data_IF_746185376132
#
_entry.id   IF_746185376132
#
_cell.length_a   1.000
_cell.length_b   1.000
_cell.length_c   1.000
_cell.angle_alpha   90.00
_cell.angle_beta   90.00
_cell.angle_gamma   90.00
#
_symmetry.space_group_name_H-M   'P 1'
#
loop_
_entity.id
_entity.type
_entity.pdbx_description
1 polymer ?
#
# COMPACT_ATOMS: atom_id res chain seq x y z
N UNK A 1 9.47 -1.79 3.42
CA UNK A 1 9.92 -0.02 3.61
C UNK A 1 8.70 0.37 3.70
N UNK A 2 8.66 1.81 4.49
CA UNK A 2 7.52 2.23 4.36
C UNK A 2 7.55 4.14 3.41
N UNK A 3 6.69 4.05 2.40
CA UNK A 3 7.10 5.47 1.49
C UNK A 3 6.65 6.91 1.92
N UNK A 4 5.13 6.68 2.96
CA UNK A 4 4.41 7.62 3.20
C UNK A 4 3.38 7.24 4.33
N UNK A 5 3.07 7.93 5.34
CA UNK A 5 2.28 7.67 6.44
C UNK A 5 3.22 7.21 8.03
N UNK A 6 4.41 7.88 7.90
CA UNK A 6 5.60 7.87 8.88
C UNK A 6 4.85 9.29 9.89
N UNK A 7 4.46 10.28 9.49
CA UNK A 7 3.23 11.31 10.40
C UNK A 7 2.44 10.79 11.50
N UNK A 8 2.12 9.37 10.74
CA UNK A 8 0.92 8.26 11.56
C UNK A 8 1.16 7.44 11.95
N UNK A 9 2.51 6.97 11.93
CA UNK A 9 2.91 5.70 12.26
C UNK A 9 4.25 5.67 11.91
N UNK A 10 4.96 4.86 13.02
CA UNK A 10 6.41 4.67 12.77
C UNK A 10 6.92 3.33 12.36
N UNK A 11 6.40 2.32 12.27
CA UNK A 11 5.97 1.45 11.55
C UNK A 11 4.67 0.32 11.34
N UNK A 12 5.03 -0.84 10.92
CA UNK A 12 3.70 -1.92 10.53
C UNK A 12 3.75 -2.90 10.61
N UNK A 13 3.28 -3.58 11.31
CA UNK A 13 3.48 -5.21 12.01
C UNK A 13 2.21 -5.93 11.40
N UNK A 14 0.98 -5.11 11.20
CA UNK A 14 -0.03 -6.17 10.82
C UNK A 14 -0.60 -4.94 9.85
N UNK A 15 -1.16 -5.20 8.98
CA UNK A 15 -2.27 -4.77 7.71
C UNK A 15 -3.82 -5.52 8.02
N UNK A 16 -4.52 -4.94 7.95
CA UNK A 16 -6.22 -5.71 7.94
C UNK A 16 -6.55 -5.24 6.99
N UNK A 17 -8.30 -6.46 5.93
CA UNK A 17 -8.18 -6.22 5.01
C UNK A 17 -9.69 -7.09 5.49
N UNK A 18 -11.08 -6.70 4.91
CA UNK A 18 -12.24 -7.64 5.16
C UNK A 18 -11.92 -9.10 4.70
N UNK A 19 -12.87 -10.07 5.38
CA UNK A 19 -12.32 -11.31 5.29
C UNK A 19 -12.89 -11.69 4.14
N UNK A 20 -13.79 -11.20 3.06
CA UNK A 20 -14.22 -11.78 1.86
C UNK A 20 -14.11 -11.10 0.49
N UNK A 21 -13.89 -11.84 -0.34
CA UNK A 21 -13.33 -10.52 -1.73
C UNK A 21 -14.68 -9.84 -2.03
N UNK A 22 -15.67 -10.15 -1.79
CA UNK A 22 -17.13 -9.57 -1.78
C UNK A 22 -16.95 -8.35 -1.00
N UNK A 23 -16.44 -8.48 -0.17
CA UNK A 23 -16.20 -7.01 0.88
C UNK A 23 -14.82 -6.83 0.57
N UNK A 24 -14.39 -6.80 -0.48
CA UNK A 24 -13.32 -5.94 -1.06
C UNK A 24 -11.86 -6.67 -0.21
N UNK A 25 -11.97 -7.85 0.69
CA UNK A 25 -11.05 -8.31 1.04
C UNK A 25 -9.69 -9.09 0.06
N UNK A 26 -8.75 -9.16 0.72
CA UNK A 26 -7.47 -9.09 0.05
C UNK A 26 -6.86 -10.25 0.23
N UNK A 27 -6.45 -11.48 -0.11
CA UNK A 27 -5.71 -12.31 -0.07
C UNK A 27 -4.06 -12.03 -0.47
N UNK A 28 -2.74 -12.19 0.80
CA UNK A 28 -1.51 -12.08 0.48
C UNK A 28 -0.73 -13.53 0.48
N UNK A 29 -0.24 -13.52 -0.36
CA UNK A 29 1.01 -14.70 -0.33
C UNK A 29 1.81 -14.79 0.72
N UNK A 30 1.53 -15.21 2.00
CA UNK A 30 2.09 -15.46 3.29
C UNK A 30 3.62 -15.96 3.50
N UNK A 31 3.90 -16.67 2.39
CA UNK A 31 5.76 -17.83 2.37
C UNK A 31 6.54 -16.93 2.02
N UNK A 32 7.00 -15.72 2.69
CA UNK A 32 8.24 -14.81 2.91
C UNK A 32 8.87 -14.99 1.50
N UNK A 33 8.15 -15.15 0.39
CA UNK A 33 9.08 -15.02 -1.20
C UNK A 33 8.84 -14.02 -2.02
N UNK A 34 7.58 -13.72 -1.29
CA UNK A 34 7.13 -12.06 -2.58
C UNK A 34 6.73 -11.12 -0.87
N UNK A 35 7.51 -10.00 -1.58
CA UNK A 35 7.43 -8.74 -1.58
C UNK A 35 6.24 -8.02 -2.28
N UNK A 36 5.16 -6.86 -1.75
CA UNK A 36 4.27 -6.51 -2.41
C UNK A 36 4.44 -5.03 -2.10
N UNK A 37 3.96 -3.83 -2.97
CA UNK A 37 3.33 -3.02 -2.57
C UNK A 37 2.26 -2.67 -1.74
N UNK A 38 2.03 -2.39 -0.92
CA UNK A 38 0.73 -2.05 -0.07
C UNK A 38 0.56 -0.68 0.05
N UNK A 39 -0.89 0.08 -0.90
CA UNK A 39 -1.13 1.06 -0.20
C UNK A 39 -2.54 1.05 0.96
N UNK A 40 -3.01 1.94 1.00
CA UNK A 40 -4.07 1.55 2.41
C UNK A 40 -4.41 3.30 3.07
N UNK A 41 -5.12 2.82 3.84
CA UNK A 41 -5.36 3.75 4.92
C UNK A 41 -5.34 3.69 6.33
N UNK A 42 -4.47 4.96 7.32
CA UNK A 42 -4.38 4.09 8.27
C UNK A 42 -5.64 5.17 9.55
N UNK A 43 -6.03 3.89 10.21
CA UNK A 43 -7.02 4.87 11.03
C UNK A 43 -6.54 5.18 11.86
N UNK A 44 -7.61 5.99 12.94
CA UNK A 44 -7.22 6.64 14.33
C UNK A 44 -6.88 5.69 14.88
N UNK A 45 -7.39 4.60 15.31
CA UNK A 45 -6.47 3.52 16.22
C UNK A 45 -4.76 3.01 15.87
N UNK A 46 -4.23 3.44 14.68
CA UNK A 46 -3.33 2.83 13.82
C UNK A 46 -2.85 1.76 13.46
N UNK A 47 -4.30 1.36 12.96
CA UNK A 47 -4.40 0.10 12.22
C UNK A 47 -4.37 0.81 10.46
N UNK A 48 -3.66 -0.29 10.00
CA UNK A 48 -3.72 0.15 8.90
C UNK A 48 -4.61 -0.93 8.17
N UNK A 49 -5.36 -0.53 6.97
CA UNK A 49 -6.31 -0.75 6.13
C UNK A 49 -6.19 -1.03 5.12
N UNK A 50 -6.48 -2.19 4.32
CA UNK A 50 -6.67 -2.18 2.87
C UNK A 50 -7.28 -3.23 2.18
N UNK A 51 -7.54 -2.99 1.23
CA UNK A 51 -9.20 -2.85 0.01
C UNK A 51 -8.76 -3.53 -1.07
N UNK A 52 -9.50 -4.73 -1.41
CA UNK A 52 -9.06 -4.72 -2.85
C UNK A 52 -8.95 -3.86 -4.43
N UNK A 53 -9.27 -3.10 -3.63
CA UNK A 53 -9.21 -1.36 -4.75
C UNK A 53 -7.98 -0.58 -4.42
N UNK A 54 -7.40 -0.86 -3.84
CA UNK A 54 -6.09 -0.26 -3.18
C UNK A 54 -4.75 -0.66 -4.38
N UNK A 55 -4.05 0.31 -4.23
CA UNK A 55 -3.23 -0.39 -5.22
C UNK A 55 -2.20 -1.22 -4.82
N UNK A 56 -1.99 -2.98 -4.86
CA UNK A 56 -1.59 -3.61 -4.49
C UNK A 56 -1.06 -4.77 -5.30
N UNK A 57 0.54 -4.61 -5.60
CA UNK A 57 1.34 -5.13 -6.87
C UNK A 57 2.21 -6.05 -5.71
N UNK A 58 3.41 -7.24 -6.73
CA UNK A 58 4.03 -7.70 -6.16
C UNK A 58 4.54 -6.55 -6.58
N UNK A 59 6.18 -6.26 -5.96
CA UNK A 59 6.98 -5.56 -6.05
C UNK A 59 8.52 -5.83 -7.03
N UNK A 60 8.32 -6.98 -7.46
CA UNK A 60 9.60 -7.02 -8.92
C UNK A 60 8.10 -7.08 -9.87
N UNK A 61 6.81 -6.76 -10.16
CA UNK A 61 6.04 -6.76 -10.82
C UNK A 61 6.02 -5.11 -11.20
N UNK A 62 6.30 -4.03 -10.35
CA UNK A 62 6.66 -2.71 -10.67
C UNK A 62 7.62 -2.32 -11.68
N UNK A 63 7.57 -1.16 -12.20
CA UNK A 63 8.26 -1.09 -13.48
C UNK A 63 9.53 -0.16 -12.74
N UNK A 64 10.62 0.05 -13.44
CA UNK A 64 11.84 0.69 -12.34
C UNK A 64 11.38 2.45 -12.43
N UNK A 65 10.40 2.77 -12.80
CA UNK A 65 9.81 4.52 -12.59
C UNK A 65 8.70 4.13 -12.03
N UNK A 66 7.93 3.36 -11.68
CA UNK A 66 7.08 3.20 -10.31
C UNK A 66 8.21 2.94 -9.11
N UNK A 67 9.04 2.13 -8.91
CA UNK A 67 9.52 2.24 -7.74
C UNK A 67 10.33 3.09 -7.76
N UNK A 68 10.59 3.84 -8.47
CA UNK A 68 11.46 5.42 -7.89
C UNK A 68 11.07 6.55 -8.20
N UNK A 69 9.40 6.53 -8.71
CA UNK A 69 8.49 7.72 -8.19
C UNK A 69 8.20 7.47 -7.09
N UNK A 70 8.04 6.37 -6.18
CA UNK A 70 7.50 6.47 -4.46
C UNK A 70 7.96 7.38 -4.05
N UNK A 71 9.41 7.29 -3.69
CA UNK A 71 10.22 8.38 -2.71
C UNK A 71 10.29 9.76 -3.45
N UNK A 72 10.05 10.05 -4.96
CA UNK A 72 10.69 10.74 -5.62
C UNK A 72 9.04 12.14 -6.43
N UNK A 73 8.46 11.39 -7.07
CA UNK A 73 8.06 12.19 -7.70
C UNK A 73 6.07 11.97 -7.40
N UNK A 74 5.68 10.98 -7.23
CA UNK A 74 3.94 10.75 -6.76
C UNK A 74 3.59 11.92 -5.64
N UNK A 75 4.69 12.35 -4.55
CA UNK A 75 4.14 13.06 -3.46
C UNK A 75 3.98 14.79 -4.19
N UNK A 76 5.07 14.89 -5.26
CA UNK A 76 5.08 16.28 -6.07
C UNK A 76 3.50 16.20 -7.16
N UNK A 77 3.04 14.97 -7.21
CA UNK A 77 1.80 15.28 -8.20
C UNK A 77 1.18 15.14 -7.41
N UNK A 78 0.62 14.99 -5.98
CA UNK A 78 -0.89 15.27 -4.89
C UNK A 78 -2.07 16.52 -5.44
N UNK A 79 -1.29 17.61 -5.73
CA UNK A 79 -1.99 18.57 -5.92
C UNK A 79 -2.53 18.55 -7.58
N UNK A 80 -2.03 17.67 -8.21
CA UNK A 80 -2.62 16.75 -9.66
C UNK A 80 -3.47 16.22 -9.71
N UNK A 81 -4.91 16.26 -10.37
CA UNK A 81 -5.41 15.30 -11.12
C UNK A 81 -5.67 14.60 -12.21
N UNK A 82 -5.45 13.21 -12.33
CA UNK A 82 -5.24 12.07 -13.08
C UNK A 82 -6.57 11.45 -13.65
N UNK A 83 -7.09 12.17 -15.06
CA UNK A 83 -8.47 11.87 -15.59
C UNK A 83 -8.30 10.49 -16.48
#
# INVERSE_FOLDING_TARGET
QMFKGFEKLKDVQYVYTPFDSSLCGVKLEANNKKQYLLTGQILGDGKVLIHLCNYIEPWDDLSLSQKKSLNQRYQMGCGCKVS
#
